data_IF_553422494048
#
_entry.id   IF_553422494048
#
_cell.length_a   1.000
_cell.length_b   1.000
_cell.length_c   1.000
_cell.angle_alpha   90.00
_cell.angle_beta   90.00
_cell.angle_gamma   90.00
#
_symmetry.space_group_name_H-M   'P 1'
#
loop_
_entity.id
_entity.type
_entity.pdbx_description
1 polymer ?
#
# COMPACT_ATOMS: atom_id res chain seq x y z
N UNK A 1 -3.80 -24.40 -23.55
CA UNK A 1 -3.88 -24.63 -22.06
C UNK A 1 -2.21 -24.23 -21.14
N UNK A 2 -0.98 -24.45 -21.93
CA UNK A 2 -0.05 -23.81 -20.80
C UNK A 2 0.40 -22.59 -20.37
N UNK A 3 -0.56 -21.61 -21.36
CA UNK A 3 -0.10 -19.98 -21.36
C UNK A 3 -1.05 -19.73 -19.86
N UNK A 4 -2.46 -20.26 -20.05
CA UNK A 4 -3.53 -19.98 -18.91
C UNK A 4 -2.66 -20.48 -17.19
N UNK A 5 -2.00 -21.52 -17.70
CA UNK A 5 -1.47 -22.00 -16.13
C UNK A 5 0.32 -21.15 -15.80
N UNK A 6 1.08 -21.50 -17.01
CA UNK A 6 1.61 -19.79 -16.59
C UNK A 6 1.41 -18.31 -16.00
N UNK A 7 0.82 -18.01 -17.14
CA UNK A 7 0.12 -16.83 -16.42
C UNK A 7 -0.54 -16.48 -15.30
N UNK A 8 -0.98 -17.83 -14.69
CA UNK A 8 -1.31 -17.59 -13.20
C UNK A 8 -0.66 -17.54 -12.23
N UNK A 9 0.59 -18.64 -12.53
CA UNK A 9 1.84 -18.57 -11.64
C UNK A 9 2.88 -17.88 -11.98
N UNK A 10 3.14 -17.07 -12.55
CA UNK A 10 3.83 -16.16 -13.14
C UNK A 10 3.54 -15.07 -12.30
N UNK A 11 2.33 -14.80 -12.53
CA UNK A 11 1.39 -13.40 -11.70
C UNK A 11 1.68 -13.55 -10.85
N UNK A 12 1.55 -14.45 -9.76
CA UNK A 12 1.83 -14.78 -8.47
C UNK A 12 3.03 -15.11 -7.93
N UNK A 13 4.45 -15.28 -8.67
CA UNK A 13 5.10 -15.33 -8.28
C UNK A 13 5.90 -13.67 -8.51
N UNK A 14 5.37 -13.15 -9.64
CA UNK A 14 5.77 -11.58 -9.31
C UNK A 14 5.19 -10.86 -8.53
N UNK A 15 3.76 -11.33 -7.92
CA UNK A 15 3.65 -10.39 -6.20
C UNK A 15 4.19 -10.62 -5.58
N UNK A 16 4.43 -11.94 -5.15
CA UNK A 16 5.13 -12.59 -4.45
C UNK A 16 6.74 -12.07 -4.25
N UNK A 17 7.27 -11.83 -5.32
CA UNK A 17 8.85 -10.98 -5.40
C UNK A 17 8.49 -9.61 -5.52
N UNK A 18 7.58 -9.10 -5.69
CA UNK A 18 7.71 -7.51 -5.68
C UNK A 18 7.08 -7.56 -4.36
N UNK A 19 6.41 -8.03 -3.53
CA UNK A 19 6.30 -7.59 -2.03
C UNK A 19 7.41 -8.40 -0.90
N UNK A 20 8.20 -8.84 -1.47
CA UNK A 20 9.17 -9.83 -0.80
C UNK A 20 10.31 -8.60 -0.74
N UNK A 21 10.65 -7.44 -2.28
CA UNK A 21 11.35 -6.80 -2.85
C UNK A 21 11.03 -5.02 -1.69
N UNK A 22 9.69 -5.27 -1.23
CA UNK A 22 9.31 -4.33 -0.65
C UNK A 22 9.25 -4.18 1.02
N UNK A 23 8.92 -5.61 1.53
CA UNK A 23 9.79 -6.05 2.44
C UNK A 23 11.11 -5.47 2.53
N UNK A 24 12.31 -6.24 1.88
CA UNK A 24 13.28 -6.42 2.16
C UNK A 24 14.07 -4.16 2.20
N UNK A 25 13.52 -3.69 1.04
CA UNK A 25 14.20 -2.45 0.77
C UNK A 25 13.25 -1.56 2.24
N UNK A 26 11.85 -1.61 2.73
CA UNK A 26 11.70 -1.05 3.59
C UNK A 26 12.54 -1.50 5.10
N UNK A 27 12.59 -2.87 5.47
CA UNK A 27 13.25 -3.56 6.12
C UNK A 27 14.82 -2.57 6.64
N UNK A 28 15.52 -2.73 5.35
CA UNK A 28 17.08 -2.35 5.04
C UNK A 28 16.91 -0.73 5.44
N UNK A 29 16.13 -0.12 5.00
CA UNK A 29 15.84 1.43 5.10
C UNK A 29 15.39 1.83 6.93
N UNK A 30 14.62 0.99 7.42
CA UNK A 30 14.17 1.39 8.73
C UNK A 30 15.59 0.65 9.41
N UNK A 31 15.93 -0.63 9.33
CA UNK A 31 16.93 -0.68 10.02
C UNK A 31 18.73 0.13 10.45
N UNK A 32 18.44 1.05 9.31
CA UNK A 32 19.34 2.01 9.51
C UNK A 32 19.00 3.11 10.43
N UNK A 33 18.28 3.34 10.86
CA UNK A 33 17.60 4.31 11.44
C UNK A 33 17.15 3.87 13.00
N UNK A 34 16.88 2.98 13.36
CA UNK A 34 15.88 2.03 14.46
C UNK A 34 16.96 -0.08 14.77
N UNK A 35 16.59 -0.03 16.04
CA UNK A 35 16.87 -1.36 16.29
C UNK A 35 16.15 -2.12 15.31
N UNK A 36 16.58 -3.49 14.94
CA UNK A 36 16.24 -4.70 13.95
C UNK A 36 14.93 -5.17 14.25
N UNK A 37 14.19 -5.08 15.53
CA UNK A 37 13.25 -5.68 15.86
C UNK A 37 12.28 -4.53 16.03
N UNK A 38 12.49 -3.33 16.06
CA UNK A 38 11.36 -2.75 15.83
C UNK A 38 11.18 -2.21 14.05
N UNK A 39 12.66 -2.32 13.90
CA UNK A 39 12.39 -2.10 12.36
C UNK A 39 12.05 -3.47 11.62
N UNK A 40 11.92 -4.42 11.44
CA UNK A 40 10.62 -5.35 11.40
C UNK A 40 9.28 -5.41 11.85
N UNK A 41 9.01 -4.98 13.49
CA UNK A 41 7.65 -4.87 13.24
C UNK A 41 6.67 -3.65 12.40
N UNK A 42 7.73 -2.13 12.57
CA UNK A 42 7.50 -1.31 11.78
C UNK A 42 7.01 -1.60 9.95
N UNK A 43 8.34 -2.21 9.16
CA UNK A 43 7.79 -3.12 7.76
C UNK A 43 6.80 -3.51 7.78
N UNK A 44 6.89 -4.50 9.13
CA UNK A 44 5.32 -5.46 8.49
C UNK A 44 4.25 -4.84 8.59
N UNK A 45 4.05 -3.74 9.75
CA UNK A 45 2.98 -3.14 9.47
C UNK A 45 2.87 -2.13 8.09
N UNK A 46 3.91 -1.66 8.10
CA UNK A 46 3.86 -1.06 6.69
C UNK A 46 3.50 -1.82 5.77
N UNK A 47 3.72 -2.98 5.09
CA UNK A 47 3.49 -4.25 4.49
C UNK A 47 1.68 -4.24 4.30
N UNK A 48 1.43 -4.28 5.39
CA UNK A 48 0.02 -4.95 5.79
C UNK A 48 -0.71 -3.91 5.30
N UNK A 49 -0.73 -2.38 5.43
CA UNK A 49 -1.20 -1.49 5.06
C UNK A 49 -1.16 -1.16 3.39
N UNK A 50 0.24 -1.13 3.18
CA UNK A 50 0.12 -1.16 1.26
C UNK A 50 -0.59 -2.25 1.05
N UNK A 51 -0.51 -3.65 1.29
CA UNK A 51 -1.17 -4.71 0.65
C UNK A 51 -2.65 -4.84 0.67
N UNK A 52 -3.09 -4.10 2.14
CA UNK A 52 -4.34 -3.85 2.28
C UNK A 52 -4.86 -2.69 1.35
N UNK A 53 -4.03 -1.68 1.13
CA UNK A 53 -4.92 -0.34 0.46
C UNK A 53 -4.78 -0.82 -1.34
N UNK A 54 -3.66 -1.73 -1.78
CA UNK A 54 -3.19 -2.09 -3.29
C UNK A 54 -4.78 -2.95 -3.50
N UNK A 55 -4.36 -4.19 -3.20
CA UNK A 55 -5.60 -5.14 -3.36
C UNK A 55 -7.02 -4.71 -2.76
N UNK A 56 -7.13 -4.08 -1.51
CA UNK A 56 -8.82 -3.25 -1.30
C UNK A 56 -9.00 -2.53 -2.95
N UNK A 57 -8.09 -1.58 -3.43
CA UNK A 57 -8.48 -0.70 -4.47
C UNK A 57 -8.67 -1.50 -5.58
N UNK A 58 -7.46 -2.04 -5.78
CA UNK A 58 -7.52 -3.26 -7.11
C UNK A 58 -8.72 -4.00 -7.37
N UNK A 59 -8.83 -4.86 -6.70
CA UNK A 59 -9.98 -5.81 -6.72
C UNK A 59 -11.45 -5.27 -6.35
N UNK A 60 -11.68 -4.56 -5.05
CA UNK A 60 -12.88 -4.16 -5.14
C UNK A 60 -13.20 -2.82 -5.74
N UNK A 61 -12.54 -1.57 -5.37
CA UNK A 61 -12.54 -0.59 -6.13
C UNK A 61 -13.01 -0.25 -7.24
N UNK A 62 -11.97 -0.97 -8.07
CA UNK A 62 -11.82 -0.46 -9.50
C UNK A 62 -12.37 -1.68 -10.19
N UNK A 63 -12.67 -3.03 -9.69
CA UNK A 63 -13.29 -4.06 -10.73
C UNK A 63 -14.39 -4.03 -10.07
N UNK A 64 -15.10 -4.13 -8.64
CA UNK A 64 -16.40 -3.50 -8.71
C UNK A 64 -17.28 -2.39 -8.67
N UNK A 65 -16.59 -1.40 -8.88
CA UNK A 65 -17.63 -0.54 -8.71
C UNK A 65 -16.51 0.96 -10.21
N UNK A 66 -15.87 0.84 -10.45
CA UNK A 66 -14.97 1.58 -11.32
C UNK A 66 -15.48 0.94 -13.02
N UNK A 67 -15.80 -0.73 -12.83
CA UNK A 67 -16.07 -1.45 -14.35
C UNK A 67 -17.44 -1.27 -14.26
N UNK A 68 -17.89 -1.33 -13.29
CA UNK A 68 -19.58 -1.41 -13.62
C UNK A 68 -20.66 0.29 -13.82
N UNK A 69 -19.43 1.21 -13.95
CA UNK A 69 -19.72 2.50 -14.21
C UNK A 69 -20.46 3.11 -12.59
N UNK A 70 -20.55 2.37 -11.47
CA UNK A 70 -20.65 3.10 -10.54
C UNK A 70 -19.79 4.48 -9.98
N UNK A 71 -19.23 5.47 -11.04
CA UNK A 71 -18.09 6.38 -10.23
C UNK A 71 -18.65 6.91 -8.96
N UNK A 72 -19.85 7.35 -8.55
CA UNK A 72 -19.97 8.10 -7.69
C UNK A 72 -20.03 7.40 -5.86
N UNK A 73 -19.97 6.17 -6.08
CA UNK A 73 -20.16 5.36 -5.22
C UNK A 73 -18.89 4.62 -5.04
N UNK A 74 -17.19 4.86 -6.26
CA UNK A 74 -16.72 4.18 -6.28
C UNK A 74 -15.63 5.99 -5.76
N UNK A 75 -15.86 6.71 -6.28
CA UNK A 75 -15.08 7.83 -5.25
C UNK A 75 -15.37 8.39 -4.04
N UNK A 76 -16.44 8.12 -3.48
CA UNK A 76 -16.84 8.05 -1.87
C UNK A 76 -16.11 6.88 -1.53
N UNK A 77 -16.35 5.79 -1.52
CA UNK A 77 -15.43 4.75 -0.82
C UNK A 77 -13.97 4.48 -1.02
N UNK A 78 -13.44 5.54 -2.38
CA UNK A 78 -12.14 5.50 -2.88
C UNK A 78 -11.43 6.16 -1.87
N UNK A 79 -12.18 7.76 -1.20
CA UNK A 79 -11.72 8.56 -0.20
C UNK A 79 -12.11 8.32 1.02
N UNK A 80 -12.81 7.44 1.55
CA UNK A 80 -13.00 6.76 2.64
C UNK A 80 -11.91 5.82 3.32
N UNK A 81 -11.63 5.11 1.95
CA UNK A 81 -10.53 3.41 2.04
C UNK A 81 -9.11 4.83 2.18
N UNK A 82 -8.74 5.63 1.41
CA UNK A 82 -7.68 6.28 1.10
C UNK A 82 -7.55 7.03 2.51
N UNK A 83 -8.32 7.95 2.91
CA UNK A 83 -7.94 8.87 4.37
C UNK A 83 -8.92 8.17 5.45
N UNK A 84 -9.37 7.20 5.72
CA UNK A 84 -9.22 6.18 6.73
C UNK A 84 -8.02 5.01 6.85
N UNK A 85 -7.45 4.52 6.08
CA UNK A 85 -6.32 3.87 6.16
C UNK A 85 -5.19 4.95 6.56
N UNK A 86 -4.96 6.38 6.04
CA UNK A 86 -4.10 6.94 6.50
C UNK A 86 -3.86 7.39 7.86
N UNK A 87 -5.38 7.38 8.37
CA UNK A 87 -6.11 7.63 9.91
C UNK A 87 -5.43 6.55 10.49
N UNK A 88 -5.76 5.30 10.47
CA UNK A 88 -5.49 4.57 11.02
C UNK A 88 -4.03 3.80 11.15
N UNK A 89 -3.16 4.20 9.82
CA UNK A 89 -1.89 3.66 10.01
C UNK A 89 -1.06 4.80 10.72
N UNK A 90 -1.58 6.28 10.98
CA UNK A 90 -0.98 7.07 11.56
C UNK A 90 -1.14 6.77 12.78
N UNK A 91 -2.56 6.60 13.25
CA UNK A 91 -2.89 5.96 14.86
C UNK A 91 -1.96 4.67 15.11
N UNK A 92 -1.74 3.18 14.68
CA UNK A 92 -1.04 2.79 14.72
C UNK A 92 0.73 3.09 15.00
N UNK A 93 1.30 4.27 14.64
CA UNK A 93 2.50 4.41 14.48
C UNK A 93 2.40 4.58 15.90
N UNK A 94 1.60 6.20 16.58
CA UNK A 94 1.56 6.88 17.68
C UNK A 94 1.09 5.45 18.62
N UNK A 95 0.41 4.95 18.11
CA UNK A 95 0.28 3.69 19.72
C UNK A 95 1.24 2.82 19.83
N UNK A 96 1.90 1.71 18.83
CA UNK A 96 2.66 1.33 19.08
C UNK A 96 3.93 1.27 19.04
N UNK A 97 4.70 2.45 18.25
CA UNK A 97 6.03 3.21 18.38
C UNK A 97 5.87 4.45 19.24
N UNK A 98 5.32 5.06 19.68
CA UNK A 98 5.31 6.30 19.78
C UNK A 98 5.86 7.25 19.68
N UNK A 99 5.40 7.77 17.89
CA UNK A 99 5.81 8.78 17.22
C UNK A 99 6.68 7.96 15.90
N UNK A 100 7.14 9.36 14.89
CA UNK A 100 7.69 9.23 14.12
C UNK A 100 9.17 8.35 13.99
N UNK A 101 9.60 8.14 12.87
CA UNK A 101 10.70 7.08 12.87
C UNK A 101 11.90 7.61 13.18
N UNK A 102 12.08 9.57 12.91
CA UNK A 102 13.11 9.95 13.22
C UNK A 102 12.48 10.52 14.87
N UNK A 103 12.53 9.76 15.81
CA UNK A 103 11.75 10.48 16.96
C UNK A 103 13.61 10.33 17.64
N UNK A 104 13.62 11.42 18.40
CA UNK A 104 14.98 11.62 18.90
C UNK A 104 16.07 11.16 18.08
N UNK A 105 16.60 11.60 17.34
CA UNK A 105 17.01 12.10 16.34
C UNK A 105 17.67 13.22 16.15
N UNK A 106 18.78 13.62 16.90
CA UNK A 106 19.13 15.18 16.84
C UNK A 106 19.13 15.93 15.57
N UNK A 107 18.55 16.98 15.43
CA UNK A 107 18.55 17.65 14.01
C UNK A 107 17.91 17.56 13.54
N UNK A 108 16.90 16.58 13.53
CA UNK A 108 15.32 15.80 12.39
C UNK A 108 13.88 16.67 13.57
N UNK A 109 12.96 17.39 12.36
CA UNK A 109 12.03 17.92 12.97
C UNK A 109 11.28 16.74 13.84
N UNK A 110 10.74 16.54 15.29
CA UNK A 110 9.36 15.95 15.46
C UNK A 110 8.07 15.83 14.66
N UNK A 111 8.05 14.73 13.71
CA UNK A 111 6.84 14.78 13.46
C UNK A 111 5.60 14.73 13.99
N UNK A 112 4.87 15.52 14.40
CA UNK A 112 3.46 15.24 14.93
C UNK A 112 2.47 14.53 14.06
N UNK A 113 1.49 14.43 15.15
CA UNK A 113 0.45 13.50 14.31
C UNK A 113 -0.03 14.14 12.58
N UNK A 114 -0.21 15.42 12.43
CA UNK A 114 -0.89 15.98 11.66
C UNK A 114 0.29 15.37 9.71
N UNK A 115 1.52 15.87 10.65
CA UNK A 115 2.16 15.45 9.33
C UNK A 115 2.64 14.14 9.20
N UNK A 116 2.68 13.01 9.67
CA UNK A 116 2.88 11.97 9.75
C UNK A 116 1.34 11.22 9.13
N UNK A 117 0.19 11.76 9.32
CA UNK A 117 -1.24 11.81 8.83
C UNK A 117 -0.86 12.36 6.96
N UNK A 118 -0.34 13.36 6.69
CA UNK A 118 -0.47 13.75 5.61
C UNK A 118 0.87 13.18 4.63
N UNK A 119 1.96 12.46 5.33
CA UNK A 119 2.87 11.66 4.75
C UNK A 119 2.12 10.42 4.00
N UNK A 120 1.70 9.56 5.00
CA UNK A 120 0.88 8.54 4.72
C UNK A 120 -0.59 8.99 4.16
N UNK A 121 -1.24 9.58 4.06
CA UNK A 121 -2.42 10.25 3.25
C UNK A 121 -1.64 10.23 1.25
N UNK A 122 -0.23 11.03 1.61
CA UNK A 122 0.21 11.95 0.18
C UNK A 122 0.70 10.11 -0.69
N UNK A 123 1.35 9.29 0.47
CA UNK A 123 2.07 7.86 -0.34
C UNK A 123 0.66 6.63 -0.38
N UNK A 124 -0.42 7.07 0.10
CA UNK A 124 -1.24 5.88 -0.07
C UNK A 124 -2.05 6.73 -1.11
N UNK A 125 -2.30 7.52 -1.50
CA UNK A 125 -2.62 8.60 -2.59
C UNK A 125 -1.78 8.09 -3.96
N UNK A 126 -0.33 7.78 -3.71
CA UNK A 126 0.13 7.14 -5.34
C UNK A 126 -0.28 6.13 -5.30
N UNK A 127 0.14 5.12 -4.30
CA UNK A 127 -0.29 4.09 -4.65
C UNK A 127 -2.07 3.49 -4.97
N UNK A 128 -2.64 4.02 -4.70
CA UNK A 128 -4.14 4.29 -4.92
C UNK A 128 -4.09 4.20 -6.84
N UNK A 129 -3.40 4.97 -7.39
CA UNK A 129 -3.45 5.47 -8.66
C UNK A 129 -2.83 4.58 -9.47
N UNK A 130 -1.94 4.15 -9.00
CA UNK A 130 -0.49 2.66 -9.31
C UNK A 130 -1.56 1.58 -9.29
N UNK A 131 -2.33 1.43 -8.44
CA UNK A 131 -2.72 0.06 -8.17
C UNK A 131 -3.78 0.07 -9.42
N UNK A 132 -4.57 1.71 -9.23
CA UNK A 132 -6.16 1.52 -10.47
C UNK A 132 -5.24 0.99 -11.58
N UNK A 133 -4.31 2.09 -12.00
CA UNK A 133 -3.74 1.83 -13.59
C UNK A 133 -3.33 0.68 -13.97
N UNK A 134 -2.39 -0.45 -12.62
CA UNK A 134 -2.08 -2.06 -13.02
C UNK A 134 -3.25 -2.39 -13.10
N UNK A 135 -4.59 -2.37 -12.01
CA UNK A 135 -5.79 -3.20 -12.33
C UNK A 135 -6.28 -2.88 -14.02
N UNK A 136 -6.24 -1.87 -14.24
CA UNK A 136 -7.22 -1.32 -15.46
C UNK A 136 -6.35 -1.89 -17.03
N UNK A 137 -5.15 -1.88 -16.83
CA UNK A 137 -4.09 -2.88 -17.61
C UNK A 137 -4.04 -4.39 -17.56
N UNK A 138 -4.67 -4.75 -16.62
CA UNK A 138 -4.81 -6.07 -16.30
C UNK A 138 -5.66 -6.52 -16.83
N UNK A 139 -7.05 -5.99 -16.59
CA UNK A 139 -8.21 -6.04 -17.68
C UNK A 139 -8.32 -6.05 -18.51
N UNK A 140 -7.62 -5.11 -19.43
CA UNK A 140 -7.29 -5.23 -20.63
C UNK A 140 -6.88 -6.10 -21.66
N UNK A 141 -5.58 -6.48 -20.52
CA UNK A 141 -4.93 -7.74 -21.74
C UNK A 141 -6.11 -9.20 -21.16
N UNK A 142 -6.29 -9.16 -19.99
CA UNK A 142 -7.61 -9.87 -20.15
C UNK A 142 -8.27 -10.58 -21.42
N UNK A 143 -8.62 -9.15 -21.57
CA UNK A 143 -10.14 -9.13 -22.56
C UNK A 143 -9.37 -9.04 -24.03
N UNK A 144 -7.98 -8.55 -24.50
CA UNK A 144 -7.53 -9.18 -25.63
C UNK A 144 -7.11 -10.28 -25.48
N UNK A 145 -6.78 -11.49 -24.19
CA UNK A 145 -6.43 -12.83 -24.61
C UNK A 145 -7.62 -13.49 -24.93
N UNK A 146 -8.89 -12.97 -24.77
CA UNK A 146 -10.31 -14.04 -24.53
C UNK A 146 -10.78 -14.14 -26.47
#
# INVERSE_FOLDING_TARGET
MLNKILSGRTRLITHITGWTLAFFVFFYLISGLRGPQEALQRTCLNLAFLMALFYGNARILVNHFFETGKYRLWLILTIVLWLGLAALRTWSELHFFGGSLFRNITGLPRADAPRLFGGYALSFLLLLVFSAVYQLLENRRELESR
#
